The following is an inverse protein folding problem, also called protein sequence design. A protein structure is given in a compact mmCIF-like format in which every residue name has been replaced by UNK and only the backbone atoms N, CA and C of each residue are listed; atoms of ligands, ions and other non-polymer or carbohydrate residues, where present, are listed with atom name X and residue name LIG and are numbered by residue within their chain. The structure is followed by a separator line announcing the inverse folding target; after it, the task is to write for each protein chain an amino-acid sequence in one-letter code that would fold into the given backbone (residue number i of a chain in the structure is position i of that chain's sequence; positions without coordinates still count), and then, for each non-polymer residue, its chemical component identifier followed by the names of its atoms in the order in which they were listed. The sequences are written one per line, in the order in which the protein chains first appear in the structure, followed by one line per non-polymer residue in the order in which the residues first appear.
data_IF_748585506359
#
_entry.id   IF_748585506359
#
_cell.length_a   1.000
_cell.length_b   1.000
_cell.length_c   1.000
_cell.angle_alpha   90.00
_cell.angle_beta   90.00
_cell.angle_gamma   90.00
#
_symmetry.space_group_name_H-M   'P 1'
#
loop_
_entity.id
_entity.type
_entity.pdbx_description
1 polymer ?
#
# COMPACT_ATOMS: atom_id res chain seq x y z
N UNK A 1 -39.81 -6.04 22.67
CA UNK A 1 -39.05 -7.35 22.45
C UNK A 1 -37.47 -7.14 22.51
N UNK A 2 -37.32 -7.29 24.28
CA UNK A 2 -35.67 -7.31 24.50
C UNK A 2 -34.79 -8.15 23.26
N UNK A 3 -34.18 -7.94 22.45
CA UNK A 3 -33.22 -8.80 21.86
C UNK A 3 -31.85 -8.86 22.99
N UNK A 4 -31.99 -9.80 23.30
CA UNK A 4 -31.09 -10.24 24.49
C UNK A 4 -29.85 -10.80 23.87
N UNK A 5 -28.78 -10.24 23.00
CA UNK A 5 -27.34 -10.16 22.57
C UNK A 5 -26.68 -11.11 23.38
N UNK A 6 -26.80 -12.94 23.50
CA UNK A 6 -25.99 -13.47 23.91
C UNK A 6 -25.04 -13.73 23.16
N UNK A 7 -24.17 -12.68 23.25
CA UNK A 7 -22.37 -13.43 23.17
C UNK A 7 -21.88 -14.51 23.58
N UNK A 8 -21.30 -14.84 22.42
CA UNK A 8 -20.30 -16.39 22.81
C UNK A 8 -19.35 -15.41 23.44
N UNK A 9 -18.77 -16.33 24.08
CA UNK A 9 -17.04 -15.93 24.88
C UNK A 9 -16.52 -15.50 24.38
N UNK A 10 -16.16 -15.97 23.14
CA UNK A 10 -15.17 -15.95 21.87
C UNK A 10 -15.36 -15.12 21.43
N UNK A 11 -16.57 -14.45 21.03
CA UNK A 11 -16.84 -13.12 20.80
C UNK A 11 -16.24 -11.93 21.38
N UNK A 12 -16.37 -12.07 23.10
CA UNK A 12 -15.54 -11.09 24.09
C UNK A 12 -14.29 -11.10 24.03
N UNK A 13 -13.76 -12.22 23.63
CA UNK A 13 -12.03 -12.48 23.84
C UNK A 13 -11.75 -11.27 22.42
N UNK A 14 -12.19 -11.87 21.35
CA UNK A 14 -11.77 -11.35 20.10
C UNK A 14 -11.84 -10.05 20.28
N UNK A 15 -13.00 -9.05 20.58
CA UNK A 15 -13.35 -7.53 20.92
C UNK A 15 -12.15 -7.31 21.99
N UNK A 16 -11.97 -7.77 23.23
CA UNK A 16 -10.89 -7.68 23.99
C UNK A 16 -9.63 -7.39 23.42
N UNK A 17 -9.03 -8.58 22.97
CA UNK A 17 -7.79 -9.16 21.88
C UNK A 17 -7.54 -7.63 20.98
N UNK A 18 -8.44 -7.31 20.18
CA UNK A 18 -8.55 -6.22 19.15
C UNK A 18 -8.09 -5.09 19.84
N UNK A 19 -9.00 -4.55 20.95
CA UNK A 19 -8.81 -3.54 21.61
C UNK A 19 -7.57 -3.41 22.73
N UNK A 20 -6.68 -4.16 22.88
CA UNK A 20 -5.66 -4.31 23.50
C UNK A 20 -4.11 -4.25 22.60
N UNK A 21 -4.15 -4.80 21.59
CA UNK A 21 -3.34 -4.60 20.28
C UNK A 21 -2.43 -2.96 20.36
N UNK A 22 -3.24 -1.88 20.18
CA UNK A 22 -2.87 -0.84 20.08
C UNK A 22 -1.95 -0.08 21.21
N UNK A 23 -2.12 -0.57 22.15
CA UNK A 23 -1.51 -0.64 23.48
C UNK A 23 -0.27 -0.92 23.70
N UNK A 24 0.26 -1.64 22.83
CA UNK A 24 1.49 -3.16 22.78
C UNK A 24 1.98 -2.31 21.19
N UNK A 25 1.53 -1.65 20.57
CA UNK A 25 1.97 -0.57 19.26
C UNK A 25 3.36 -0.15 19.84
N UNK A 26 4.73 -0.46 18.63
CA UNK A 26 5.41 0.76 19.01
C UNK A 26 5.73 1.63 17.67
N UNK A 27 5.30 2.84 17.79
CA UNK A 27 5.64 3.57 16.26
C UNK A 27 6.95 3.76 15.85
N UNK A 28 7.51 3.67 14.45
CA UNK A 28 8.25 3.99 13.95
C UNK A 28 8.35 5.53 13.62
N UNK A 29 9.22 6.49 13.63
CA UNK A 29 9.28 7.91 13.13
C UNK A 29 9.57 7.52 11.33
N UNK A 30 9.32 7.90 10.43
CA UNK A 30 9.61 8.53 9.17
C UNK A 30 8.95 9.49 8.29
N UNK A 31 10.34 10.53 7.80
CA UNK A 31 10.19 11.56 7.49
C UNK A 31 8.69 11.50 6.46
N UNK A 32 8.61 10.80 5.90
CA UNK A 32 7.55 10.43 4.75
C UNK A 32 6.67 9.42 4.69
N UNK A 33 5.25 9.56 4.88
CA UNK A 33 4.18 8.26 4.82
C UNK A 33 4.64 8.08 3.43
N UNK A 34 5.65 6.65 2.95
CA UNK A 34 5.55 5.48 2.08
C UNK A 34 4.67 4.73 1.58
N UNK A 35 3.56 4.94 1.51
CA UNK A 35 2.31 3.95 1.25
C UNK A 35 1.96 3.89 -0.03
N UNK A 36 1.85 3.18 -1.01
CA UNK A 36 1.71 2.75 -2.45
C UNK A 36 0.22 2.50 -2.57
N UNK A 37 -0.72 2.69 -1.24
CA UNK A 37 -2.30 2.89 -1.45
C UNK A 37 -2.74 4.11 -1.19
N UNK A 38 -3.70 4.44 -2.13
CA UNK A 38 -4.69 3.41 -2.65
C UNK A 38 -4.13 3.50 -4.17
N UNK A 39 -3.15 4.25 -4.70
CA UNK A 39 -2.65 4.45 -6.02
C UNK A 39 -2.40 4.01 -6.90
N UNK A 40 -1.74 3.14 -5.61
CA UNK A 40 -0.73 1.91 -6.74
C UNK A 40 0.65 1.92 -7.43
N UNK A 41 1.28 3.31 -6.91
CA UNK A 41 2.24 4.23 -7.69
C UNK A 41 3.23 3.79 -6.66
N UNK A 42 4.17 3.12 -6.93
CA UNK A 42 5.57 3.46 -6.15
C UNK A 42 6.37 4.77 -5.88
N UNK A 43 6.28 5.50 -4.56
CA UNK A 43 7.36 6.34 -4.28
C UNK A 43 8.67 5.95 -5.21
N UNK A 44 9.57 7.58 -4.93
CA UNK A 44 10.67 7.25 -5.33
C UNK A 44 11.33 6.72 -4.01
N UNK A 45 11.10 7.29 -2.93
CA UNK A 45 12.07 7.45 -2.04
C UNK A 45 11.78 5.91 -1.26
N UNK A 46 12.90 5.28 -0.96
CA UNK A 46 13.27 3.99 0.07
C UNK A 46 12.53 4.27 1.56
N UNK A 47 12.03 2.61 1.98
CA UNK A 47 11.08 2.86 3.32
C UNK A 47 12.36 3.21 4.89
N UNK A 48 13.64 3.24 4.10
CA UNK A 48 14.68 3.38 5.44
C UNK A 48 15.28 2.56 5.70
N UNK A 49 16.65 2.55 5.92
CA UNK A 49 17.85 1.49 6.47
C UNK A 49 17.08 0.69 7.62
N UNK A 50 17.65 -0.84 7.29
CA UNK A 50 17.06 -1.57 8.40
C UNK A 50 15.45 -1.61 8.56
N UNK A 51 14.56 -0.77 7.91
CA UNK A 51 13.28 -0.54 8.48
C UNK A 51 12.49 -1.78 7.44
N UNK A 52 11.77 -2.85 7.82
CA UNK A 52 11.02 -4.01 7.29
C UNK A 52 9.17 -3.23 7.15
N UNK A 53 9.41 -3.17 6.61
CA UNK A 53 7.48 -2.81 6.00
C UNK A 53 6.69 -3.69 5.69
N UNK A 54 5.59 -4.09 5.71
CA UNK A 54 4.38 -5.04 5.24
C UNK A 54 3.36 -4.28 4.94
N UNK A 55 3.07 -4.00 4.10
CA UNK A 55 1.40 -3.73 3.30
C UNK A 55 0.46 -5.24 2.98
N UNK A 56 -0.50 -4.83 3.73
CA UNK A 56 -1.49 -5.87 3.43
C UNK A 56 -2.99 -5.42 2.43
N UNK A 57 -3.88 -5.65 1.99
CA UNK A 57 -4.81 -5.28 1.37
C UNK A 57 -5.94 -6.18 0.90
N UNK A 58 -7.27 -5.94 0.81
CA UNK A 58 -8.50 -6.85 0.69
C UNK A 58 -8.49 -6.21 -0.75
N UNK A 59 -8.65 -7.42 -1.52
CA UNK A 59 -9.51 -6.78 -3.16
C UNK A 59 -10.60 -7.14 -3.48
N UNK A 60 -11.80 -6.04 -3.46
CA UNK A 60 -13.00 -6.52 -4.05
C UNK A 60 -13.55 -5.98 -5.07
N UNK A 61 -13.51 -6.44 -6.27
CA UNK A 61 -13.66 -5.87 -7.65
C UNK A 61 -15.31 -6.66 -8.74
N UNK A 62 -16.07 -6.25 -8.94
CA UNK A 62 -16.65 -6.99 -9.89
C UNK A 62 -16.84 -5.92 -11.08
N UNK A 63 -16.73 -7.00 -12.13
CA UNK A 63 -16.57 -6.31 -13.75
C UNK A 63 -17.88 -7.02 -14.25
N UNK A 64 -18.54 -6.48 -15.24
CA UNK A 64 -19.74 -7.05 -16.16
C UNK A 64 -19.28 -6.22 -17.39
N UNK A 65 -18.93 -7.72 -18.56
CA UNK A 65 -19.19 -7.34 -19.52
C UNK A 65 -20.02 -7.88 -20.86
N UNK A 66 -20.66 -6.96 -21.18
CA UNK A 66 -21.82 -7.01 -21.93
C UNK A 66 -21.44 -7.48 -23.48
N UNK A 67 -20.40 -7.33 -24.08
CA UNK A 67 -19.93 -8.34 -25.31
C UNK A 67 -19.35 -9.55 -25.58
N UNK A 68 -19.43 -9.74 -24.34
CA UNK A 68 -19.31 -11.28 -23.94
C UNK A 68 -19.98 -12.33 -23.59
N UNK A 69 -20.94 -11.20 -22.46
CA UNK A 69 -22.22 -11.56 -21.94
C UNK A 69 -21.49 -12.41 -20.41
N UNK A 70 -20.51 -12.24 -19.85
CA UNK A 70 -19.92 -12.34 -18.81
C UNK A 70 -19.83 -11.43 -17.48
N UNK A 71 -20.55 -11.98 -16.37
CA UNK A 71 -19.99 -11.21 -15.60
C UNK A 71 -19.05 -12.06 -14.41
N UNK A 72 -18.39 -11.65 -13.65
CA UNK A 72 -17.37 -11.60 -13.16
C UNK A 72 -16.90 -10.69 -11.57
N UNK A 73 -17.00 -11.45 -10.70
CA UNK A 73 -16.66 -11.17 -9.15
C UNK A 73 -15.39 -11.15 -9.02
N UNK A 74 -14.33 -10.41 -8.40
CA UNK A 74 -12.84 -10.54 -7.69
C UNK A 74 -12.86 -10.39 -6.27
N UNK A 75 -12.54 -11.64 -5.26
CA UNK A 75 -12.47 -11.38 -4.46
C UNK A 75 -10.52 -11.96 -3.87
N UNK A 76 -9.59 -11.08 -3.20
CA UNK A 76 -8.42 -11.15 -3.10
C UNK A 76 -7.67 -10.46 -1.78
N UNK A 77 -6.45 -11.06 -1.81
CA UNK A 77 -5.92 -10.56 -0.71
C UNK A 77 -4.11 -10.10 -1.27
N UNK A 78 -3.80 -9.09 -0.86
CA UNK A 78 -2.35 -8.73 -1.44
C UNK A 78 -1.08 -8.09 0.01
N UNK A 79 -0.03 -8.97 -0.52
CA UNK A 79 0.50 -8.59 0.22
C UNK A 79 2.19 -7.97 -0.14
N UNK A 80 2.51 -6.89 0.35
CA UNK A 80 3.72 -6.21 -0.34
C UNK A 80 4.71 -6.24 0.94
N UNK A 81 5.51 -6.31 1.03
CA UNK A 81 7.27 -6.96 1.88
C UNK A 81 7.91 -5.43 1.26
N UNK A 82 8.62 -4.92 1.87
CA UNK A 82 9.81 -3.96 1.75
C UNK A 82 10.59 -4.24 3.29
N UNK A 83 11.88 -3.62 2.30
CA UNK A 83 12.90 -3.73 3.30
C UNK A 83 13.83 -3.36 2.82
N UNK A 84 14.01 -2.01 3.60
CA UNK A 84 15.08 -0.54 3.33
C UNK A 84 16.79 -1.56 4.04
N UNK A 85 17.72 -2.20 3.04
CA UNK A 85 18.84 -2.41 3.49
C UNK A 85 19.75 -1.63 3.99
N UNK A 86 20.00 -0.39 2.78
CA UNK A 86 21.63 0.20 2.59
C UNK A 86 21.00 1.62 2.44
N UNK A 87 21.26 2.35 3.14
CA UNK A 87 21.72 4.17 3.36
C UNK A 87 20.62 4.73 3.14
N UNK A 88 19.44 4.41 3.08
CA UNK A 88 17.82 5.06 2.35
C UNK A 88 18.06 5.17 1.15
N UNK A 89 19.05 3.78 0.45
CA UNK A 89 18.73 4.09 -0.88
C UNK A 89 18.35 3.52 -1.67
N UNK A 90 19.17 2.11 -1.35
CA UNK A 90 18.52 0.45 -1.36
C UNK A 90 17.13 -0.11 -1.02
N UNK A 91 15.95 -0.41 -1.59
CA UNK A 91 15.05 -1.08 -1.10
C UNK A 91 14.75 -2.57 -1.43
N UNK A 92 14.66 -3.29 -1.57
CA UNK A 92 13.98 -4.77 -1.84
C UNK A 92 12.54 -4.79 -1.56
N UNK A 93 11.95 -5.37 -2.50
CA UNK A 93 10.52 -5.07 -3.03
C UNK A 93 9.82 -6.75 -2.90
N UNK A 94 8.85 -7.17 -1.91
CA UNK A 94 8.63 -8.44 -2.86
C UNK A 94 6.46 -8.40 -2.95
N UNK A 95 6.44 -8.49 -3.69
CA UNK A 95 4.57 -8.04 -3.69
C UNK A 95 4.15 -9.43 -4.50
N UNK A 96 2.97 -9.80 -3.74
CA UNK A 96 1.93 -11.11 -4.15
C UNK A 96 0.78 -10.49 -3.54
N UNK A 97 0.27 -10.87 -4.99
CA UNK A 97 -1.64 -10.97 -4.85
C UNK A 97 -2.68 -12.39 -5.26
N UNK A 98 -3.05 -12.71 -4.47
CA UNK A 98 -3.84 -14.03 -4.25
C UNK A 98 -5.20 -13.09 -4.60
N UNK A 99 -6.01 -14.42 -5.90
CA UNK A 99 -7.56 -14.29 -6.33
C UNK A 99 -8.20 -15.17 -6.02
N UNK A 100 -9.12 -14.96 -5.99
CA UNK A 100 -10.34 -15.91 -6.36
C UNK A 100 -11.20 -14.82 -7.74
N UNK A 101 -11.83 -15.89 -8.68
CA UNK A 101 -12.38 -15.33 -9.18
C UNK A 101 -13.80 -15.71 -9.63
N UNK A 102 -15.05 -15.63 -9.41
CA UNK A 102 -15.99 -16.72 -9.68
C UNK A 102 -16.72 -15.56 -11.35
N UNK A 103 -17.17 -16.89 -12.25
CA UNK A 103 -17.37 -15.94 -13.37
C UNK A 103 -18.31 -16.96 -13.94
N UNK A 104 -19.68 -16.04 -14.26
CA UNK A 104 -20.84 -16.43 -14.32
C UNK A 104 -20.61 -15.98 -16.31
N UNK A 105 -21.11 -16.61 -16.85
CA UNK A 105 -21.51 -16.82 -18.75
C UNK A 105 -22.72 -16.67 -18.62
N UNK A 106 -23.19 -15.88 -19.21
CA UNK A 106 -24.98 -15.65 -19.24
C UNK A 106 -25.36 -16.17 -20.98
N UNK A 107 -24.59 -16.37 -21.66
CA UNK A 107 -24.51 -16.89 -22.76
C UNK A 107 -24.88 -18.14 -22.84
N UNK A 108 -24.19 -19.27 -21.95
CA UNK A 108 -24.08 -20.10 -21.85
C UNK A 108 -24.63 -20.86 -20.57
N UNK A 109 -25.22 -20.12 -19.56
CA UNK A 109 -25.31 -20.53 -18.56
C UNK A 109 -24.54 -21.66 -17.87
N UNK A 110 -22.90 -21.09 -17.84
CA UNK A 110 -21.94 -21.80 -16.97
C UNK A 110 -21.58 -21.29 -16.20
N UNK A 111 -20.95 -21.59 -15.48
CA UNK A 111 -20.32 -21.03 -13.81
C UNK A 111 -19.21 -21.60 -13.57
N UNK A 112 -17.78 -20.85 -13.28
CA UNK A 112 -16.74 -21.17 -13.23
C UNK A 112 -16.20 -20.52 -12.31
N UNK A 113 -15.72 -21.45 -11.28
CA UNK A 113 -14.38 -20.64 -10.22
C UNK A 113 -12.80 -21.26 -10.42
N UNK A 114 -12.11 -19.79 -10.34
CA UNK A 114 -10.97 -20.25 -10.18
C UNK A 114 -10.01 -19.09 -9.25
N UNK A 115 -9.32 -20.31 -8.77
CA UNK A 115 -8.20 -19.39 -7.69
C UNK A 115 -6.46 -19.64 -7.90
N UNK A 116 -6.47 -18.49 -8.16
CA UNK A 116 -4.64 -18.36 -8.45
C UNK A 116 -4.35 -17.33 -7.81
N UNK A 117 -3.04 -17.44 -8.11
CA UNK A 117 -1.81 -16.17 -7.63
C UNK A 117 -1.56 -15.15 -8.96
N UNK A 118 -2.37 -14.21 -9.22
CA UNK A 118 -2.49 -13.00 -9.97
C UNK A 118 -1.00 -12.36 -10.24
N UNK A 119 -0.81 -12.38 -8.63
CA UNK A 119 0.93 -11.56 -8.83
C UNK A 119 2.16 -12.04 -8.36
N UNK A 120 3.14 -11.99 -8.35
CA UNK A 120 4.07 -12.83 -7.15
C UNK A 120 5.43 -11.79 -8.35
N UNK A 121 5.76 -11.10 -7.60
CA UNK A 121 7.13 -9.95 -8.04
C UNK A 121 7.74 -9.90 -7.30
N UNK A 122 9.24 -10.15 -7.41
CA UNK A 122 10.30 -9.70 -6.69
C UNK A 122 10.61 -8.20 -7.49
N UNK A 123 10.80 -7.09 -6.66
CA UNK A 123 12.10 -5.72 -7.20
C UNK A 123 12.33 -5.49 -6.28
N UNK A 124 13.74 -4.57 -6.76
CA UNK A 124 15.17 -3.79 -6.13
C UNK A 124 15.14 -2.48 -6.98
N UNK A 125 14.86 -1.14 -5.85
CA UNK A 125 14.47 -0.06 -6.16
C UNK A 125 15.82 0.70 -5.77
N UNK A 126 16.49 2.09 -6.48
CA UNK A 126 17.91 2.06 -5.78
C UNK A 126 17.60 3.78 -5.74
N UNK A 127 17.13 4.63 -5.33
CA UNK A 127 17.33 6.55 -5.21
C UNK A 127 18.34 6.57 -6.11
N UNK A 128 18.63 7.53 -6.83
CA UNK A 128 19.67 8.11 -7.73
C UNK A 128 19.85 9.67 -7.38
N UNK A 129 19.04 9.97 -7.46
CA UNK A 129 19.32 11.28 -7.05
C UNK A 129 17.63 11.91 -6.16
N UNK A 130 18.09 12.83 -4.94
CA UNK A 130 17.47 13.49 -3.75
C UNK A 130 17.48 14.92 -3.88
N UNK A 131 16.54 15.21 -4.19
CA UNK A 131 16.69 17.13 -4.21
C UNK A 131 16.87 17.71 -3.05
N UNK A 132 16.06 16.84 -1.54
CA UNK A 132 16.24 17.01 -0.22
C UNK A 132 17.17 17.23 0.44
N UNK A 133 18.00 15.94 -0.18
CA UNK A 133 18.72 15.61 0.88
C UNK A 133 19.92 16.49 0.82
N UNK A 134 20.74 17.73 0.53
CA UNK A 134 21.21 18.79 1.08
C UNK A 134 20.87 19.65 1.64
N UNK A 135 21.05 19.82 3.22
CA UNK A 135 20.37 20.86 3.89
C UNK A 135 20.68 21.88 3.64
N UNK A 136 21.57 22.47 2.97
CA UNK A 136 22.02 24.00 2.50
C UNK A 136 21.41 24.15 1.46
N UNK A 137 20.80 23.33 0.34
CA UNK A 137 19.99 23.55 -0.76
C UNK A 137 19.05 23.89 -0.47
N UNK A 138 17.80 23.30 0.64
CA UNK A 138 16.61 23.20 0.99
C UNK A 138 16.41 24.31 1.86
N UNK A 139 17.69 24.78 2.88
CA UNK A 139 16.53 25.92 3.90
C UNK A 139 15.82 26.82 3.53
N UNK A 140 15.20 27.17 4.25
CA UNK A 140 14.17 28.27 3.96
C UNK A 140 14.59 29.71 4.07
N UNK A 141 14.59 30.89 3.37
CA UNK A 141 15.34 32.28 3.51
C UNK A 141 14.68 32.91 4.59
N UNK A 142 15.01 33.08 5.83
CA UNK A 142 14.60 33.37 6.79
C UNK A 142 14.23 35.26 7.18
N UNK A 143 14.86 35.81 5.88
CA UNK A 143 14.23 37.10 5.48
C UNK A 143 13.51 37.50 4.44
N UNK A 144 13.18 36.72 3.85
CA UNK A 144 12.50 37.40 2.65
C UNK A 144 11.30 35.99 2.75
N UNK A 145 9.93 36.18 2.21
CA UNK A 145 8.50 35.21 2.53
C UNK A 145 8.60 35.06 0.61
N UNK A 146 8.80 35.90 0.30
CA UNK A 146 8.63 36.22 -1.64
C UNK A 146 10.01 35.05 -1.82
N UNK A 147 10.88 34.88 -1.70
CA UNK A 147 12.41 33.96 -1.66
C UNK A 147 12.03 32.62 -1.35
N UNK A 148 11.18 32.76 -0.72
CA UNK A 148 10.18 31.03 -0.46
C UNK A 148 9.45 30.90 -1.35
N UNK A 149 8.39 31.52 -1.66
CA UNK A 149 6.87 31.47 -2.62
C UNK A 149 7.20 31.70 -3.78
N UNK A 150 7.87 32.27 -4.41
CA UNK A 150 7.99 32.26 -5.83
C UNK A 150 8.61 31.15 -6.50
N UNK A 151 8.42 30.67 -7.89
CA UNK A 151 7.98 29.31 -8.81
C UNK A 151 9.92 29.25 -8.64
N UNK A 152 10.55 27.82 -8.09
CA UNK A 152 12.00 27.81 -8.35
C UNK A 152 12.06 26.28 -9.25
N UNK A 153 12.86 26.25 -10.35
CA UNK A 153 13.39 25.33 -11.23
C UNK A 153 13.51 24.19 -10.41
N UNK A 154 13.93 24.04 -9.20
CA UNK A 154 14.73 23.04 -8.62
C UNK A 154 13.40 22.33 -8.03
N UNK A 155 12.25 22.31 -7.45
CA UNK A 155 11.01 22.23 -7.20
C UNK A 155 10.62 21.15 -8.24
N UNK A 156 11.04 21.81 -9.76
CA UNK A 156 10.16 20.87 -10.62
C UNK A 156 10.87 19.31 -10.97
N UNK A 157 11.99 19.30 -10.46
CA UNK A 157 13.28 17.67 -10.69
C UNK A 157 12.38 17.20 -9.40
N UNK A 158 11.89 15.90 -9.92
CA UNK A 158 11.73 14.88 -8.80
C UNK A 158 12.60 14.06 -8.30
N UNK A 159 12.25 13.47 -7.03
CA UNK A 159 13.43 12.79 -6.81
C UNK A 159 13.54 11.58 -7.66
N UNK A 160 14.45 10.65 -8.04
CA UNK A 160 14.46 9.33 -9.38
C UNK A 160 14.98 8.48 -8.59
N UNK A 161 14.90 7.21 -8.42
CA UNK A 161 15.00 6.31 -8.28
C UNK A 161 14.50 4.60 -9.07
#
# INVERSE_FOLDING_TARGET
MKACFRTKPIHFCLIFLCSALPFLATSQYTDVINSNRPGLSVGAYAVGKGVIQAETGFIYEQRDHTDLSQESTFMGADLALRYGFFRETLEITYEGTYVQQDITYSAFDLNEKRTDFSRNRLGVKYLLYDPYKNPDRTKPNLYSWRANNKFQLKDLVPAVS
#
